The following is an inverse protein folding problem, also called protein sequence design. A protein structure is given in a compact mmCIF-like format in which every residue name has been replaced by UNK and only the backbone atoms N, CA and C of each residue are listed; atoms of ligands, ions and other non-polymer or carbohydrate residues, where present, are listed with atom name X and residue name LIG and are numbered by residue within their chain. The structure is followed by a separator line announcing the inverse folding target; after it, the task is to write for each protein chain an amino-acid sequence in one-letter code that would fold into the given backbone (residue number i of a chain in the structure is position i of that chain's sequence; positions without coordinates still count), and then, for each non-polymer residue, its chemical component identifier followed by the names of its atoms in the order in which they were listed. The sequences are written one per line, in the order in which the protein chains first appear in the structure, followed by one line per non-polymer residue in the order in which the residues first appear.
data_IF_695265217991
#
_entry.id   IF_695265217991
#
_cell.length_a   1.000
_cell.length_b   1.000
_cell.length_c   1.000
_cell.angle_alpha   90.00
_cell.angle_beta   90.00
_cell.angle_gamma   90.00
#
_symmetry.space_group_name_H-M   'P 1'
#
loop_
_entity.id
_entity.type
_entity.pdbx_description
1 polymer ?
#
# COMPACT_ATOMS: atom_id res chain seq x y z
N UNK A 1 5.83 2.97 -9.97
CA UNK A 1 6.15 4.62 -10.62
C UNK A 1 4.99 5.17 -9.47
N UNK A 2 5.27 5.83 -9.24
CA UNK A 2 4.47 6.84 -8.08
C UNK A 2 4.67 8.18 -8.24
N UNK A 3 4.27 9.65 -7.68
CA UNK A 3 4.01 10.75 -7.99
C UNK A 3 5.84 10.98 -6.79
N UNK A 4 6.36 11.49 -7.40
CA UNK A 4 7.76 12.16 -6.71
C UNK A 4 7.49 13.38 -5.67
N UNK A 5 7.35 13.36 -4.49
CA UNK A 5 7.71 14.92 -3.88
C UNK A 5 9.20 15.37 -4.25
N UNK A 6 9.23 16.56 -3.94
CA UNK A 6 10.54 17.15 -3.78
C UNK A 6 11.29 17.26 -2.34
N UNK A 7 12.57 16.59 -2.32
CA UNK A 7 13.00 16.57 -0.98
C UNK A 7 14.15 17.25 -0.48
N UNK A 8 14.32 17.65 0.51
CA UNK A 8 15.50 19.43 0.53
C UNK A 8 15.69 18.57 2.52
N UNK A 9 17.41 18.52 2.37
CA UNK A 9 17.42 18.31 4.23
C UNK A 9 16.57 17.03 5.15
N UNK A 10 16.23 15.96 3.93
CA UNK A 10 15.51 14.42 4.51
C UNK A 10 14.13 15.27 4.39
N UNK A 11 13.68 16.29 4.51
CA UNK A 11 12.30 16.47 4.24
C UNK A 11 11.45 16.96 3.33
N UNK A 12 10.30 16.50 3.16
CA UNK A 12 9.63 16.62 2.12
C UNK A 12 8.94 18.64 1.99
N UNK A 13 9.27 19.03 1.41
CA UNK A 13 8.55 20.62 0.85
C UNK A 13 7.24 20.89 0.97
N UNK A 14 6.28 19.55 0.33
CA UNK A 14 5.06 20.09 -0.58
C UNK A 14 5.25 20.48 -1.43
N UNK A 15 6.13 20.07 -2.28
CA UNK A 15 6.37 20.57 -3.80
C UNK A 15 6.48 19.02 -4.61
N UNK A 16 5.60 19.14 -5.72
CA UNK A 16 5.65 18.02 -6.59
C UNK A 16 6.04 18.13 -7.48
N UNK A 17 7.55 17.10 -7.53
CA UNK A 17 8.45 17.31 -8.68
C UNK A 17 8.26 16.39 -9.95
N UNK A 18 7.29 14.92 -9.74
CA UNK A 18 6.68 14.13 -10.89
C UNK A 18 5.15 13.91 -10.32
N UNK A 19 4.31 14.46 -11.01
CA UNK A 19 2.82 13.68 -10.71
C UNK A 19 2.00 12.55 -11.35
N UNK A 20 2.10 11.61 -10.86
CA UNK A 20 1.86 10.48 -11.63
C UNK A 20 0.54 9.70 -11.72
N UNK A 21 0.24 10.71 -12.23
CA UNK A 21 -1.73 10.52 -12.49
C UNK A 21 -2.19 11.22 -14.03
N UNK A 22 -3.26 9.96 -14.84
CA UNK A 22 -3.38 9.86 -15.95
C UNK A 22 -2.07 10.14 -17.06
N UNK A 23 -2.09 10.82 -17.49
CA UNK A 23 -0.76 10.94 -18.71
C UNK A 23 0.55 10.97 -18.26
N UNK A 24 0.32 11.17 -16.70
CA UNK A 24 2.03 11.10 -15.87
C UNK A 24 1.77 9.77 -15.60
N UNK A 25 1.40 8.68 -15.34
CA UNK A 25 1.35 7.49 -15.26
C UNK A 25 1.75 6.66 -16.73
N UNK A 26 1.39 7.10 -17.79
CA UNK A 26 1.75 6.72 -18.99
C UNK A 26 3.40 7.18 -19.19
N UNK A 27 3.76 8.09 -18.75
CA UNK A 27 5.12 8.70 -19.25
C UNK A 27 5.90 8.25 -18.09
N UNK A 28 5.47 8.07 -16.97
CA UNK A 28 6.31 6.88 -15.96
C UNK A 28 6.37 5.30 -16.59
N UNK A 29 5.35 4.97 -17.08
CA UNK A 29 5.28 3.26 -17.63
C UNK A 29 6.08 3.63 -18.87
N UNK A 30 6.04 4.27 -20.26
CA UNK A 30 7.10 4.24 -21.41
C UNK A 30 8.45 4.70 -20.74
N UNK A 31 8.94 5.56 -19.94
CA UNK A 31 10.44 5.42 -19.03
C UNK A 31 10.97 3.79 -18.13
N UNK A 32 9.79 3.28 -17.59
CA UNK A 32 9.65 2.17 -17.05
C UNK A 32 10.19 1.31 -18.22
N UNK A 33 9.34 0.94 -18.94
CA UNK A 33 9.35 0.15 -20.37
C UNK A 33 10.58 -0.21 -21.34
N UNK A 34 11.32 1.50 -21.79
CA UNK A 34 12.07 1.78 -22.01
C UNK A 34 13.75 1.62 -21.47
N UNK A 35 13.75 1.83 -20.37
CA UNK A 35 14.70 1.23 -19.40
C UNK A 35 15.03 -0.35 -19.59
N UNK A 36 13.80 -0.97 -18.82
CA UNK A 36 14.25 -2.28 -18.73
C UNK A 36 13.49 -3.43 -19.89
N UNK A 37 13.81 -2.76 -21.11
CA UNK A 37 13.42 -3.20 -22.56
C UNK A 37 12.26 -3.94 -22.12
N UNK A 38 10.91 -3.44 -21.43
CA UNK A 38 9.73 -4.07 -22.17
C UNK A 38 9.00 -4.14 -23.13
N UNK A 39 8.28 -4.74 -23.79
CA UNK A 39 7.36 -4.58 -24.89
C UNK A 39 6.32 -4.48 -24.40
N UNK A 40 5.74 -3.25 -24.73
CA UNK A 40 4.36 -2.95 -23.94
C UNK A 40 3.33 -3.61 -24.48
N UNK A 41 2.76 -4.27 -25.92
CA UNK A 41 1.69 -4.91 -26.40
C UNK A 41 2.56 -6.35 -25.90
N UNK A 42 3.02 -6.45 -24.97
CA UNK A 42 3.19 -7.80 -24.13
C UNK A 42 2.82 -7.76 -22.31
N UNK A 43 2.69 -6.28 -22.19
CA UNK A 43 1.96 -5.65 -20.85
C UNK A 43 1.24 -5.66 -20.66
N UNK A 44 0.63 -6.05 -19.48
CA UNK A 44 -0.88 -5.88 -18.40
C UNK A 44 -1.31 -4.99 -17.89
N UNK A 45 -2.38 -4.60 -17.92
CA UNK A 45 -2.46 -3.50 -17.04
C UNK A 45 -4.12 -3.56 -16.47
N UNK A 46 -3.81 -3.06 -15.16
CA UNK A 46 -5.32 -3.35 -14.20
C UNK A 46 -5.74 -1.81 -13.46
N UNK A 47 -6.84 -1.52 -13.82
CA UNK A 47 -7.44 -0.64 -12.73
C UNK A 47 -9.25 -0.37 -12.91
N UNK A 48 -9.27 0.22 -11.95
CA UNK A 48 -10.61 0.51 -11.55
C UNK A 48 -11.04 1.62 -11.84
N UNK A 49 -10.17 2.75 -12.21
CA UNK A 49 -10.75 4.26 -12.53
C UNK A 49 -10.55 4.67 -13.84
N UNK A 50 -11.27 5.43 -14.31
CA UNK A 50 -11.28 6.13 -15.52
C UNK A 50 -10.63 7.07 -15.54
N UNK A 51 -9.53 7.38 -14.43
CA UNK A 51 -8.29 8.14 -14.80
C UNK A 51 -6.96 7.19 -15.47
N UNK A 52 -7.26 5.93 -15.20
CA UNK A 52 -6.08 5.35 -15.58
C UNK A 52 -6.76 4.56 -17.48
N UNK A 53 -7.67 5.17 -17.90
CA UNK A 53 -7.68 5.33 -19.62
C UNK A 53 -6.43 5.04 -20.27
N UNK A 54 -5.79 6.09 -19.90
CA UNK A 54 -4.80 6.59 -21.58
C UNK A 54 -3.60 5.09 -20.53
N UNK A 55 -3.55 4.96 -19.62
CA UNK A 55 -2.56 3.73 -19.18
C UNK A 55 -3.16 2.33 -19.44
N UNK A 56 -4.12 2.25 -19.79
CA UNK A 56 -5.11 1.06 -20.21
C UNK A 56 -4.55 0.82 -21.65
N UNK A 57 -4.63 2.01 -22.72
CA UNK A 57 -5.07 2.02 -23.59
C UNK A 57 -3.21 1.79 -24.34
N UNK A 58 -2.20 1.95 -23.37
CA UNK A 58 -1.10 2.05 -23.91
C UNK A 58 -0.64 0.31 -23.97
N UNK A 59 -1.09 0.02 -23.09
CA UNK A 59 -0.56 -1.87 -23.12
C UNK A 59 -1.06 -2.93 -23.88
N UNK A 60 -0.89 -4.24 -24.70
CA UNK A 60 -1.30 -5.36 -25.16
C UNK A 60 -2.78 -5.69 -24.70
N UNK A 61 -2.50 -6.04 -23.17
CA UNK A 61 -3.57 -6.48 -22.37
C UNK A 61 -4.32 -5.65 -21.43
N UNK A 62 -4.89 -4.98 -21.24
CA UNK A 62 -5.50 -4.12 -20.42
C UNK A 62 -6.91 -5.03 -19.57
N UNK A 63 -6.78 -4.79 -18.71
CA UNK A 63 -8.30 -5.61 -17.80
C UNK A 63 -8.22 -4.57 -16.98
N UNK A 64 -10.21 -4.29 -17.06
CA UNK A 64 -10.59 -3.34 -15.37
C UNK A 64 -11.21 -4.38 -14.42
N UNK A 65 -11.01 -3.70 -13.38
CA UNK A 65 -11.09 -4.60 -12.47
C UNK A 65 -12.14 -3.43 -11.23
N UNK A 66 -13.43 -4.15 -10.79
CA UNK A 66 -14.33 -2.71 -10.15
C UNK A 66 -14.51 -1.55 -10.48
N UNK A 67 -14.55 -1.96 -12.16
CA UNK A 67 -14.47 -0.57 -12.39
C UNK A 67 -15.66 0.25 -12.02
N UNK A 68 -15.12 2.21 -11.92
CA UNK A 68 -16.28 3.08 -11.69
C UNK A 68 -17.52 3.25 -12.92
N UNK A 69 -18.17 3.64 -13.26
CA UNK A 69 -18.95 3.72 -14.36
C UNK A 69 -18.57 4.39 -15.62
N UNK A 70 -17.49 5.48 -15.17
CA UNK A 70 -16.92 6.03 -17.03
C UNK A 70 -15.90 5.20 -17.77
N UNK A 71 -15.23 4.01 -16.67
CA UNK A 71 -14.32 3.12 -16.80
C UNK A 71 -14.98 1.54 -17.67
N UNK A 72 -15.92 1.63 -16.92
CA UNK A 72 -16.99 0.57 -17.49
C UNK A 72 -17.77 0.56 -18.80
N UNK A 73 -17.79 1.87 -19.41
CA UNK A 73 -18.56 2.43 -20.57
C UNK A 73 -17.46 1.95 -21.57
N UNK A 74 -16.20 2.43 -21.02
CA UNK A 74 -15.21 2.69 -22.29
C UNK A 74 -14.58 1.24 -22.53
N UNK A 75 -15.02 0.64 -21.26
CA UNK A 75 -14.37 -1.61 -21.10
C UNK A 75 -15.46 -2.08 -22.19
N UNK A 76 -16.58 -1.52 -21.78
CA UNK A 76 -17.83 -2.25 -22.89
C UNK A 76 -17.60 -2.33 -24.32
N UNK A 77 -17.57 -0.67 -24.84
CA UNK A 77 -17.26 -0.07 -25.84
C UNK A 77 -15.86 -0.89 -26.64
N UNK A 78 -15.00 -1.13 -26.01
CA UNK A 78 -13.24 -1.89 -26.44
C UNK A 78 -13.14 -3.31 -26.36
N UNK A 79 -14.78 -3.44 -25.89
CA UNK A 79 -14.23 -5.64 -25.52
C UNK A 79 -13.41 -5.97 -24.53
N UNK A 80 -12.80 -4.73 -23.92
CA UNK A 80 -11.98 -5.34 -22.54
C UNK A 80 -12.49 -6.24 -21.57
N UNK A 81 -11.94 -7.05 -20.93
CA UNK A 81 -12.41 -8.03 -20.20
C UNK A 81 -12.62 -6.92 -18.61
N UNK A 82 -14.17 -7.40 -18.06
CA UNK A 82 -14.13 -6.66 -17.03
C UNK A 82 -14.67 -7.97 -15.87
N UNK A 83 -13.45 -7.37 -14.59
CA UNK A 83 -13.21 -7.99 -13.79
C UNK A 83 -14.16 -7.75 -12.71
N UNK A 84 -15.25 -8.39 -11.84
CA UNK A 84 -15.60 -8.35 -10.46
C UNK A 84 -15.31 -8.90 -9.43
N UNK A 85 -14.52 -8.52 -8.19
CA UNK A 85 -14.44 -8.87 -7.11
C UNK A 85 -15.41 -8.59 -5.90
N UNK A 86 -15.83 -9.44 -5.49
CA UNK A 86 -16.61 -9.42 -3.73
C UNK A 86 -16.19 -9.46 -2.63
N UNK A 87 -15.33 -10.28 -2.66
CA UNK A 87 -14.67 -10.54 -1.72
C UNK A 87 -12.95 -10.63 -1.43
N UNK A 88 -12.64 -9.09 -0.48
CA UNK A 88 -11.76 -8.79 -0.07
C UNK A 88 -10.97 -9.80 0.42
N UNK A 89 -9.55 -9.99 -0.07
CA UNK A 89 -8.64 -10.98 1.06
C UNK A 89 -8.42 -9.39 2.35
N UNK A 90 -8.42 -9.74 3.23
CA UNK A 90 -7.76 -8.57 4.32
C UNK A 90 -6.42 -8.89 4.39
N UNK A 91 -5.45 -7.81 4.54
CA UNK A 91 -4.41 -7.58 5.01
C UNK A 91 -4.14 -8.16 5.84
N UNK A 92 -4.54 -7.79 7.13
CA UNK A 92 -4.34 -8.47 8.75
C UNK A 92 -4.92 -9.94 8.57
N UNK A 93 -5.39 -10.53 7.64
CA UNK A 93 -5.51 -12.09 7.78
C UNK A 93 -4.28 -12.75 7.06
N UNK A 94 -3.21 -11.86 6.60
CA UNK A 94 -1.73 -12.10 6.45
C UNK A 94 -0.83 -11.55 8.10
N UNK A 95 -1.14 -11.43 8.87
CA UNK A 95 0.14 -10.99 9.40
C UNK A 95 -0.65 -12.19 10.88
N UNK A 96 0.06 -13.11 11.30
CA UNK A 96 -0.14 -13.84 12.05
C UNK A 96 0.03 -13.56 13.43
N UNK A 97 -1.52 -13.96 13.62
CA UNK A 97 -1.94 -13.79 15.87
C UNK A 97 -1.07 -14.22 16.33
N UNK A 98 -0.41 -13.47 17.57
CA UNK A 98 0.65 -13.93 18.64
C UNK A 98 -0.27 -15.37 19.29
N UNK A 99 0.48 -16.14 19.31
CA UNK A 99 -0.12 -17.43 19.73
C UNK A 99 -0.38 -17.23 21.36
N UNK A 100 -1.21 -17.96 21.95
CA UNK A 100 -1.57 -17.71 23.44
C UNK A 100 -0.33 -18.03 24.21
N UNK A 101 0.29 -18.96 24.04
CA UNK A 101 1.93 -18.66 25.06
C UNK A 101 2.47 -17.24 24.70
N UNK A 102 2.71 -16.77 23.85
CA UNK A 102 3.37 -15.05 23.83
C UNK A 102 2.85 -14.33 24.30
N UNK A 103 1.03 -14.26 24.20
CA UNK A 103 0.16 -13.39 24.78
C UNK A 103 0.72 -13.44 26.42
N UNK A 104 0.13 -14.52 26.89
CA UNK A 104 0.38 -15.28 28.07
C UNK A 104 2.02 -14.79 29.11
N UNK A 105 3.05 -14.90 28.33
CA UNK A 105 4.02 -15.06 28.72
C UNK A 105 4.48 -13.23 28.86
N UNK A 106 4.36 -12.73 27.79
CA UNK A 106 4.31 -10.84 27.73
C UNK A 106 3.70 -10.63 29.02
N UNK A 107 2.08 -11.13 29.25
CA UNK A 107 1.85 -10.54 30.04
C UNK A 107 2.12 -10.78 32.06
N UNK A 108 2.44 -11.92 32.00
CA UNK A 108 3.15 -12.27 32.84
C UNK A 108 4.52 -11.51 33.13
N UNK A 109 5.68 -10.88 32.51
CA UNK A 109 6.36 -10.05 32.02
C UNK A 109 6.30 -9.01 32.77
N UNK A 110 5.47 -8.14 32.01
CA UNK A 110 4.73 -7.01 32.98
C UNK A 110 4.07 -7.19 33.89
N UNK A 111 3.60 -7.39 34.62
CA UNK A 111 3.02 -7.87 35.92
C UNK A 111 4.44 -7.74 36.88
N UNK A 112 5.25 -8.93 36.69
CA UNK A 112 6.16 -8.84 37.49
C UNK A 112 7.32 -7.74 37.71
N UNK A 113 7.43 -7.32 36.41
CA UNK A 113 8.25 -6.35 36.65
C UNK A 113 7.35 -5.12 37.18
N UNK A 114 6.08 -4.62 37.37
CA UNK A 114 5.45 -3.87 38.30
C UNK A 114 5.07 -3.88 39.33
N UNK A 115 5.06 -5.25 40.12
CA UNK A 115 5.33 -6.14 40.75
C UNK A 115 6.50 -5.49 41.80
N UNK A 116 7.80 -5.84 41.28
CA UNK A 116 9.30 -5.99 41.47
C UNK A 116 9.01 -4.39 41.71
N UNK A 117 9.37 -3.29 40.88
CA UNK A 117 9.00 -1.94 40.97
C UNK A 117 8.42 -1.45 42.29
N UNK A 118 7.34 -2.03 42.81
CA UNK A 118 6.43 -1.10 43.54
C UNK A 118 6.97 -1.98 44.75
N UNK A 119 7.11 -3.08 44.89
CA UNK A 119 7.98 -3.78 46.04
C UNK A 119 9.67 -2.76 46.26
N UNK A 120 10.51 -2.29 45.11
CA UNK A 120 11.31 -1.43 45.38
C UNK A 120 11.38 -0.50 45.47
N UNK A 121 10.24 0.29 45.20
CA UNK A 121 9.58 1.85 45.51
C UNK A 121 9.06 1.43 46.96
N UNK A 122 8.22 1.04 47.33
CA UNK A 122 8.03 0.71 48.49
C UNK A 122 8.92 0.70 49.82
N UNK A 123 10.10 0.03 49.34
CA UNK A 123 11.02 -0.14 50.52
C UNK A 123 12.32 0.76 50.61
N UNK A 124 12.21 1.34 49.39
CA UNK A 124 12.78 3.00 49.28
C UNK A 124 12.93 4.07 49.84
N UNK A 125 11.51 3.80 50.09
CA UNK A 125 10.45 4.94 50.65
C UNK A 125 10.89 4.74 52.53
N UNK A 126 10.72 3.58 52.74
CA UNK A 126 11.09 3.03 54.11
C UNK A 126 11.86 3.49 54.33
N UNK A 127 13.35 3.30 53.80
CA UNK A 127 14.96 3.88 54.53
C UNK A 127 15.20 5.33 54.01
N UNK A 128 13.79 6.22 53.86
CA UNK A 128 14.58 7.20 53.30
C UNK A 128 14.19 8.65 54.56
N UNK A 129 13.39 8.27 55.46
CA UNK A 129 13.48 9.25 56.69
C UNK A 129 14.56 8.32 57.87
#
# INVERSE_FOLDING_TARGET
MATRMVVEDGKYTGEIAFYCYGDGKVQAIRELAAREGYPLEHCYAYSDSITDLPMLEAVGHPSVVNPDRGLRREALERGWPVMSFSRPVSLRDRIPAPSGAAIATTAAVGISALAAGAVTYSLLRRYSF
#
